data_IF_040468469837
#
_entry.id   IF_040468469837
#
_cell.length_a   1.000
_cell.length_b   1.000
_cell.length_c   1.000
_cell.angle_alpha   90.00
_cell.angle_beta   90.00
_cell.angle_gamma   90.00
#
_symmetry.space_group_name_H-M   'P 1'
#
loop_
_entity.id
_entity.type
_entity.pdbx_description
1 polymer ?
#
# COMPACT_ATOMS: atom_id res chain seq x y z
N UNK A 1 4.10 60.64 37.40
CA UNK A 1 3.31 59.82 36.13
C UNK A 1 3.36 58.67 37.47
N UNK A 2 2.08 57.86 37.42
CA UNK A 2 0.87 57.72 38.51
C UNK A 2 1.30 55.92 38.56
N UNK A 3 1.89 55.39 39.31
CA UNK A 3 2.20 53.70 39.59
C UNK A 3 0.60 53.07 39.16
N UNK A 4 -0.25 53.33 38.45
CA UNK A 4 -1.56 52.98 38.01
C UNK A 4 -1.00 53.12 36.43
N UNK A 5 -0.71 54.35 35.89
CA UNK A 5 -0.05 54.67 34.95
C UNK A 5 0.88 53.29 33.98
N UNK A 6 1.63 52.95 35.28
CA UNK A 6 2.91 52.48 34.68
C UNK A 6 2.87 50.40 34.50
N UNK A 7 1.62 50.72 35.60
CA UNK A 7 1.47 49.19 35.68
C UNK A 7 0.20 49.06 34.30
N UNK A 8 -0.55 50.18 33.89
CA UNK A 8 -0.90 49.46 32.91
C UNK A 8 -0.03 49.58 31.45
N UNK A 9 1.19 50.44 31.12
CA UNK A 9 1.61 50.65 29.85
C UNK A 9 2.70 48.90 30.05
N UNK A 10 2.52 48.80 31.39
CA UNK A 10 3.85 47.26 31.77
C UNK A 10 3.04 45.89 31.57
N UNK A 11 1.62 46.06 31.79
CA UNK A 11 0.38 44.91 31.18
C UNK A 11 0.15 44.78 29.56
N UNK A 12 0.15 46.09 28.92
CA UNK A 12 0.33 46.21 27.71
C UNK A 12 1.03 46.12 26.52
N UNK A 13 2.70 46.05 27.39
CA UNK A 13 3.74 45.47 26.76
C UNK A 13 3.93 44.13 26.81
N UNK A 14 3.21 43.65 28.26
CA UNK A 14 3.62 42.02 28.17
C UNK A 14 2.23 41.15 26.97
N UNK A 15 1.10 41.59 27.05
CA UNK A 15 0.36 41.11 26.31
C UNK A 15 1.05 41.41 24.35
N UNK A 16 1.54 42.36 24.17
CA UNK A 16 2.53 42.83 22.73
C UNK A 16 3.35 41.47 22.80
N UNK A 17 4.09 41.01 23.83
CA UNK A 17 4.96 40.30 23.58
C UNK A 17 4.42 38.69 23.28
N UNK A 18 3.39 38.45 24.65
CA UNK A 18 2.51 37.39 24.22
C UNK A 18 2.15 37.40 22.84
N UNK A 19 1.48 38.04 22.23
CA UNK A 19 1.03 38.12 20.75
C UNK A 19 2.21 38.04 19.99
N UNK A 20 3.36 38.88 19.96
CA UNK A 20 4.53 38.54 19.52
C UNK A 20 5.32 37.24 19.23
N UNK A 21 5.47 36.21 20.22
CA UNK A 21 5.28 34.90 20.74
C UNK A 21 4.67 34.01 19.74
N UNK A 22 3.28 34.15 19.95
CA UNK A 22 2.64 33.39 19.02
C UNK A 22 2.31 33.75 17.68
N UNK A 23 2.52 34.83 17.23
CA UNK A 23 2.88 35.02 15.70
C UNK A 23 4.02 34.08 14.74
N UNK A 24 5.55 34.32 16.05
CA UNK A 24 6.44 33.51 15.95
C UNK A 24 6.39 31.86 15.73
N UNK A 25 5.84 31.17 16.48
CA UNK A 25 5.25 30.08 16.71
C UNK A 25 4.64 29.66 15.32
N UNK A 26 3.09 30.58 15.12
CA UNK A 26 2.57 30.11 13.66
C UNK A 26 3.56 30.82 12.77
N UNK A 27 4.45 31.20 12.79
CA UNK A 27 4.83 31.32 11.62
C UNK A 27 6.41 30.44 11.14
N UNK A 28 6.56 29.66 12.48
CA UNK A 28 7.47 28.79 12.67
C UNK A 28 6.93 27.64 11.94
N UNK A 29 5.88 27.49 12.52
CA UNK A 29 5.20 26.04 12.19
C UNK A 29 4.21 26.09 11.02
N UNK A 30 4.41 27.32 10.30
CA UNK A 30 4.47 27.20 8.92
C UNK A 30 5.27 27.27 8.00
N UNK A 31 6.44 27.56 8.50
CA UNK A 31 7.73 27.49 7.62
C UNK A 31 8.32 26.05 7.48
N UNK A 32 8.31 25.49 8.69
CA UNK A 32 8.53 23.96 9.00
C UNK A 32 7.44 23.03 7.81
N UNK A 33 6.24 23.55 7.93
CA UNK A 33 4.98 22.48 7.05
C UNK A 33 5.46 22.88 5.94
N UNK A 34 5.85 24.06 5.21
CA UNK A 34 6.60 24.32 3.91
C UNK A 34 7.59 23.53 3.35
N UNK A 35 9.15 23.84 4.77
CA UNK A 35 10.14 22.50 4.54
C UNK A 35 9.60 21.24 4.13
N UNK A 36 8.78 21.02 4.83
CA UNK A 36 8.55 19.32 4.77
C UNK A 36 7.84 19.28 3.69
N UNK A 37 6.91 19.84 3.20
CA UNK A 37 6.58 20.13 1.73
C UNK A 37 7.25 19.70 0.88
N UNK A 38 8.34 20.24 1.08
CA UNK A 38 9.47 19.97 -0.29
C UNK A 38 10.24 19.05 -0.13
N UNK A 39 10.52 18.89 1.17
CA UNK A 39 11.30 17.42 1.47
C UNK A 39 10.64 16.38 0.99
N UNK A 40 9.32 16.04 1.67
CA UNK A 40 8.39 15.44 0.66
C UNK A 40 8.47 14.99 -0.88
N UNK A 41 8.13 16.20 -1.65
CA UNK A 41 8.38 16.20 -3.05
C UNK A 41 9.68 15.39 -3.54
N UNK A 42 10.56 15.64 -2.78
CA UNK A 42 12.19 15.40 -3.34
C UNK A 42 12.15 13.95 -3.28
N UNK A 43 11.54 13.43 -2.20
CA UNK A 43 11.48 12.06 -1.29
C UNK A 43 10.76 11.08 -2.55
N UNK A 44 9.59 11.87 -2.97
CA UNK A 44 8.51 11.35 -3.54
C UNK A 44 9.05 10.91 -5.06
N UNK A 45 9.55 12.04 -5.45
CA UNK A 45 10.59 11.51 -6.74
C UNK A 45 11.39 10.52 -6.48
N UNK A 46 12.57 10.93 -5.95
CA UNK A 46 13.42 9.29 -5.65
C UNK A 46 12.75 8.30 -5.73
N UNK A 47 11.67 7.78 -4.98
CA UNK A 47 10.64 7.39 -4.90
C UNK A 47 10.24 6.48 -6.50
N UNK A 48 9.90 7.43 -7.09
CA UNK A 48 9.51 7.84 -8.60
C UNK A 48 10.35 6.89 -9.47
N UNK A 49 11.17 7.57 -9.69
CA UNK A 49 12.45 6.91 -10.89
C UNK A 49 12.80 5.27 -10.12
N UNK A 50 13.02 5.25 -8.61
CA UNK A 50 13.78 3.83 -8.28
C UNK A 50 12.02 2.99 -8.33
N UNK A 51 11.05 3.15 -8.76
CA UNK A 51 9.73 2.28 -8.85
C UNK A 51 9.72 1.80 -10.36
N UNK A 52 10.01 3.03 -11.80
CA UNK A 52 10.30 2.92 -12.75
C UNK A 52 11.35 2.03 -13.19
N UNK A 53 12.30 2.24 -12.53
CA UNK A 53 14.02 1.05 -12.98
C UNK A 53 13.17 -0.02 -11.82
N UNK A 54 12.45 -0.46 -11.16
CA UNK A 54 12.08 -1.58 -10.75
C UNK A 54 10.77 -2.32 -11.51
N UNK A 55 10.28 -1.80 -12.81
CA UNK A 55 9.07 -2.23 -13.17
C UNK A 55 9.10 -3.50 -14.22
N UNK A 56 10.48 -3.88 -14.58
CA UNK A 56 10.60 -5.53 -14.91
C UNK A 56 10.51 -6.83 -13.96
N UNK A 57 11.34 -6.30 -12.77
CA UNK A 57 11.40 -6.95 -11.46
C UNK A 57 9.72 -7.44 -10.98
N UNK A 58 9.08 -6.30 -11.33
CA UNK A 58 7.62 -6.15 -10.65
C UNK A 58 6.86 -7.18 -11.30
N UNK A 59 7.03 -6.85 -12.66
CA UNK A 59 6.37 -7.95 -13.50
C UNK A 59 6.92 -8.91 -13.52
N UNK A 60 7.88 -9.73 -13.69
CA UNK A 60 8.48 -10.85 -12.65
C UNK A 60 7.87 -11.75 -11.22
N UNK A 61 7.70 -10.66 -10.45
CA UNK A 61 7.13 -10.93 -9.30
C UNK A 61 5.06 -11.03 -9.24
N UNK A 62 4.97 -10.57 -10.84
CA UNK A 62 3.21 -10.69 -10.71
C UNK A 62 3.50 -12.04 -11.12
N UNK A 63 4.07 -11.97 -12.75
CA UNK A 63 4.02 -13.21 -13.25
C UNK A 63 4.36 -14.46 -12.14
N UNK A 64 5.25 -14.71 -11.35
CA UNK A 64 5.60 -15.82 -10.51
C UNK A 64 4.50 -15.95 -9.34
N UNK A 65 3.57 -14.87 -8.99
CA UNK A 65 2.27 -15.15 -8.37
C UNK A 65 1.12 -14.95 -8.57
N UNK A 66 0.78 -15.27 -10.34
CA UNK A 66 0.00 -15.54 -10.58
C UNK A 66 0.41 -17.40 -11.31
N UNK A 67 -1.14 -17.75 -12.17
CA UNK A 67 -0.35 -19.18 -12.47
C UNK A 67 -0.07 -18.55 -13.72
N UNK A 68 0.00 -20.13 -15.08
CA UNK A 68 1.01 -19.54 -15.93
C UNK A 68 0.01 -18.90 -16.90
N UNK A 69 -0.91 -19.91 -16.87
CA UNK A 69 -2.20 -19.47 -18.23
C UNK A 69 -2.97 -18.51 -17.71
N UNK A 70 -3.02 -17.48 -16.34
CA UNK A 70 -3.83 -16.40 -16.28
C UNK A 70 -3.50 -14.93 -16.93
N UNK A 71 -3.85 -14.23 -17.21
CA UNK A 71 -4.24 -12.93 -17.81
C UNK A 71 -2.95 -11.93 -16.88
N UNK A 72 -2.10 -11.42 -17.80
CA UNK A 72 -0.89 -10.77 -16.86
C UNK A 72 -1.33 -9.44 -18.17
N UNK A 73 -1.36 -8.14 -16.94
CA UNK A 73 -1.49 -6.56 -17.15
C UNK A 73 -0.21 -6.02 -16.93
N UNK A 74 0.73 -6.40 -16.66
CA UNK A 74 2.10 -5.23 -15.88
C UNK A 74 3.01 -5.93 -17.05
N UNK A 75 3.10 -7.22 -17.65
CA UNK A 75 4.21 -7.89 -18.61
C UNK A 75 3.53 -8.02 -19.97
N UNK A 76 4.24 -7.73 -21.43
CA UNK A 76 3.27 -8.31 -22.64
C UNK A 76 3.80 -9.69 -22.83
N UNK A 77 3.17 -10.27 -23.79
CA UNK A 77 3.42 -11.61 -24.14
C UNK A 77 4.86 -11.76 -24.93
N UNK A 78 5.77 -11.28 -24.83
CA UNK A 78 7.47 -10.81 -25.40
C UNK A 78 8.27 -11.64 -24.30
N UNK A 79 7.70 -10.46 -22.92
CA UNK A 79 8.26 -10.72 -21.77
C UNK A 79 7.65 -11.89 -21.00
N UNK A 80 6.22 -12.53 -21.03
CA UNK A 80 6.22 -13.68 -20.76
C UNK A 80 7.09 -14.90 -21.78
N UNK A 81 6.87 -14.79 -22.59
CA UNK A 81 8.12 -15.67 -23.40
C UNK A 81 8.94 -16.05 -22.96
N UNK A 82 9.96 -14.48 -22.75
CA UNK A 82 11.25 -14.44 -21.96
C UNK A 82 11.28 -15.17 -20.75
N UNK A 83 10.12 -15.03 -20.02
CA UNK A 83 9.97 -16.04 -18.52
C UNK A 83 10.05 -16.96 -18.62
N UNK A 84 8.74 -17.91 -19.58
CA UNK A 84 8.83 -19.16 -19.72
C UNK A 84 10.00 -19.46 -20.50
N UNK A 85 10.88 -18.94 -21.03
CA UNK A 85 12.29 -19.54 -21.31
C UNK A 85 13.20 -19.58 -20.05
N UNK A 86 13.17 -19.33 -19.49
CA UNK A 86 13.87 -19.03 -18.30
C UNK A 86 13.37 -20.37 -16.93
N UNK A 87 11.99 -20.56 -17.23
CA UNK A 87 11.74 -21.58 -16.62
C UNK A 87 12.58 -22.88 -16.69
N UNK A 88 12.52 -23.00 -18.85
CA UNK A 88 13.20 -24.05 -18.89
C UNK A 88 14.70 -24.40 -18.73
N UNK A 89 15.30 -23.48 -18.10
CA UNK A 89 16.52 -23.49 -17.52
C UNK A 89 16.67 -23.96 -15.85
N UNK A 90 15.84 -23.76 -15.05
CA UNK A 90 15.56 -23.78 -13.76
C UNK A 90 16.14 -25.24 -12.92
N UNK A 91 17.14 -25.33 -12.66
CA UNK A 91 17.39 -26.37 -12.18
C UNK A 91 17.24 -26.76 -10.46
N UNK A 92 16.74 -28.12 -10.29
CA UNK A 92 16.39 -27.90 -9.05
C UNK A 92 17.75 -28.14 -7.72
N UNK A 93 18.54 -27.98 -8.56
CA UNK A 93 19.97 -27.23 -7.35
C UNK A 93 20.80 -26.37 -7.12
N UNK A 94 20.08 -25.22 -8.11
CA UNK A 94 20.82 -23.88 -7.81
C UNK A 94 19.66 -22.48 -7.84
N UNK A 95 19.87 -22.18 -6.95
CA UNK A 95 18.58 -20.87 -6.78
C UNK A 95 18.52 -20.13 -7.93
N UNK A 96 17.16 -19.75 -8.38
CA UNK A 96 16.82 -19.20 -9.16
C UNK A 96 17.13 -17.41 -8.88
N UNK A 97 18.39 -16.92 -9.63
CA UNK A 97 18.32 -16.00 -9.39
C UNK A 97 17.67 -14.85 -9.95
N UNK A 98 17.25 -14.57 -10.63
CA UNK A 98 16.06 -13.90 -11.98
C UNK A 98 15.44 -13.39 -10.93
N UNK A 99 14.20 -14.56 -10.07
CA UNK A 99 13.55 -14.70 -9.06
C UNK A 99 13.54 -13.79 -7.76
N UNK A 100 14.76 -14.33 -7.14
CA UNK A 100 15.53 -14.03 -5.96
C UNK A 100 16.18 -12.17 -5.90
N UNK A 101 16.77 -12.18 -7.44
CA UNK A 101 17.29 -10.63 -7.58
C UNK A 101 15.48 -9.57 -7.30
N UNK A 102 14.87 -10.44 -8.39
CA UNK A 102 13.04 -9.68 -8.27
C UNK A 102 13.01 -9.39 -7.10
N UNK A 103 12.50 -10.38 -6.07
CA UNK A 103 11.83 -10.29 -5.08
C UNK A 103 12.28 -9.73 -4.07
N UNK A 104 13.75 -9.53 -3.88
CA UNK A 104 14.71 -8.65 -3.22
C UNK A 104 14.58 -6.92 -3.40
N UNK A 105 14.68 -6.88 -4.65
CA UNK A 105 15.21 -5.39 -4.91
C UNK A 105 13.56 -4.56 -5.04
N UNK A 106 12.35 -5.45 -5.54
CA UNK A 106 11.00 -4.87 -5.23
C UNK A 106 10.60 -5.10 -3.91
N UNK A 107 10.33 -5.93 -3.13
CA UNK A 107 10.01 -6.10 -1.67
C UNK A 107 11.01 -5.35 -0.96
N UNK A 108 12.35 -4.97 -1.22
CA UNK A 108 12.95 -3.83 -0.51
C UNK A 108 12.40 -2.46 -0.52
N UNK A 109 12.40 -1.78 -2.11
CA UNK A 109 11.43 -0.60 -2.00
C UNK A 109 10.61 -0.22 -1.51
N UNK A 110 9.67 -1.58 -1.80
CA UNK A 110 8.05 -1.40 -0.88
C UNK A 110 7.97 -1.26 0.73
N UNK A 111 9.58 -2.27 1.04
CA UNK A 111 9.69 -2.65 2.45
C UNK A 111 10.13 -0.95 3.20
N UNK A 112 11.37 -0.40 2.71
CA UNK A 112 11.94 0.96 2.39
C UNK A 112 10.92 2.58 2.41
N UNK A 113 10.07 2.18 1.39
CA UNK A 113 8.64 3.54 1.52
C UNK A 113 7.74 3.31 2.69
N UNK A 114 7.30 1.94 3.05
CA UNK A 114 6.74 1.36 3.95
C UNK A 114 7.42 1.91 5.21
N UNK A 115 8.88 1.78 5.86
CA UNK A 115 9.38 2.22 6.70
C UNK A 115 8.76 3.94 6.99
N UNK A 116 9.50 5.11 5.62
CA UNK A 116 9.25 6.25 5.63
C UNK A 116 7.92 6.61 5.92
N UNK A 117 6.79 5.74 5.39
CA UNK A 117 5.25 6.20 5.81
C UNK A 117 4.94 5.79 7.52
N UNK A 118 5.75 4.77 8.19
CA UNK A 118 5.44 4.40 9.20
C UNK A 118 6.24 5.81 10.38
N UNK A 119 7.15 5.54 9.97
CA UNK A 119 8.21 7.15 10.52
C UNK A 119 7.10 8.61 9.97
N UNK A 120 6.14 8.55 9.75
CA UNK A 120 5.55 9.97 9.01
C UNK A 120 6.96 10.73 8.40
N UNK A 121 7.73 10.70 7.76
CA UNK A 121 7.98 11.37 6.57
C UNK A 121 7.70 10.94 5.37
N UNK A 122 6.95 10.32 5.02
CA UNK A 122 6.27 10.32 3.91
C UNK A 122 4.80 10.26 4.30
N UNK A 123 3.75 10.57 3.06
CA UNK A 123 2.52 10.37 3.24
C UNK A 123 1.74 9.44 2.41
N UNK A 124 0.68 8.73 2.71
CA UNK A 124 0.10 7.20 1.50
C UNK A 124 -0.05 8.27 0.35
N UNK A 125 -0.79 9.24 0.73
CA UNK A 125 -1.42 9.76 -0.11
C UNK A 125 -0.51 10.46 -1.46
N UNK A 126 0.72 10.77 -0.97
CA UNK A 126 1.92 11.05 -2.08
C UNK A 126 2.62 9.60 -2.37
N UNK A 127 2.51 8.73 -2.14
CA UNK A 127 3.09 7.55 -2.53
C UNK A 127 2.00 6.90 -3.47
N UNK A 128 0.68 6.98 -3.30
CA UNK A 128 -0.65 6.62 -4.25
C UNK A 128 -0.59 6.47 -5.62
N UNK A 129 -0.36 8.02 -5.81
CA UNK A 129 -0.05 7.91 -7.21
C UNK A 129 0.76 7.39 -7.76
N UNK A 130 2.26 7.12 -7.57
CA UNK A 130 3.44 6.21 -8.01
C UNK A 130 3.03 4.86 -8.33
N UNK A 131 2.38 4.50 -6.65
CA UNK A 131 2.40 2.64 -7.10
C UNK A 131 0.84 2.10 -7.02
N UNK A 132 -0.36 3.03 -6.67
CA UNK A 132 -1.33 2.62 -6.28
C UNK A 132 -2.11 2.12 -6.91
N UNK A 133 -2.22 2.07 -8.13
CA UNK A 133 -2.86 1.79 -9.32
C UNK A 133 -1.96 0.11 -9.67
N UNK A 134 -1.01 0.69 -10.01
CA UNK A 134 0.03 -0.66 -10.07
C UNK A 134 0.03 -1.92 -9.24
N UNK A 135 0.13 -1.68 -8.57
CA UNK A 135 0.11 -2.40 -6.83
C UNK A 135 -0.67 -3.35 -6.69
N UNK A 136 -2.36 -2.25 -6.77
CA UNK A 136 -3.37 -2.91 -6.60
C UNK A 136 -4.09 -3.51 -7.27
N UNK A 137 -3.62 -3.35 -8.61
CA UNK A 137 -4.37 -4.35 -9.72
C UNK A 137 -3.82 -5.69 -9.31
N UNK A 138 -2.50 -5.68 -9.08
CA UNK A 138 -1.74 -6.95 -8.71
C UNK A 138 -1.63 -7.58 -7.32
N UNK A 139 -2.55 -7.24 -6.56
CA UNK A 139 -2.22 -7.01 -4.98
C UNK A 139 -3.06 -8.32 -4.44
N UNK A 140 -3.11 -9.73 -5.29
CA UNK A 140 -3.50 -10.75 -5.27
C UNK A 140 -2.39 -11.78 -5.30
N UNK A 141 -1.92 -11.52 -6.53
CA UNK A 141 -0.87 -12.63 -6.77
C UNK A 141 0.72 -12.11 -5.94
N UNK A 142 0.64 -10.74 -5.42
CA UNK A 142 1.63 -10.27 -4.53
C UNK A 142 1.03 -10.83 -3.27
N UNK A 143 -0.03 -11.05 -3.14
CA UNK A 143 -0.29 -11.53 -1.75
C UNK A 143 -0.05 -12.91 -1.24
N UNK A 144 -0.52 -13.99 -2.73
CA UNK A 144 0.05 -15.17 -2.88
C UNK A 144 1.57 -15.33 -2.97
N UNK A 145 2.42 -14.40 -2.97
CA UNK A 145 3.72 -14.58 -2.80
C UNK A 145 4.36 -13.91 -1.15
N UNK A 146 3.78 -13.23 -0.65
CA UNK A 146 3.60 -12.70 0.58
C UNK A 146 2.98 -13.71 1.93
N UNK A 147 2.06 -14.58 1.32
CA UNK A 147 0.96 -14.88 2.19
C UNK A 147 1.15 -16.23 1.72
N UNK A 148 1.97 -16.99 2.26
CA UNK A 148 1.53 -18.58 1.30
C UNK A 148 0.64 -19.94 1.64
N UNK A 149 -0.15 -19.51 3.01
CA UNK A 149 -1.82 -20.02 2.66
C UNK A 149 -2.90 -19.36 2.08
N UNK A 150 -2.54 -17.85 1.14
CA UNK A 150 -2.95 -17.71 0.09
C UNK A 150 -3.36 -18.80 -0.82
N UNK A 151 -2.28 -19.70 -1.13
CA UNK A 151 -2.20 -20.65 -2.01
C UNK A 151 -2.62 -21.93 -1.55
N UNK A 152 -3.44 -21.98 -1.50
CA UNK A 152 -4.97 -23.38 -1.26
C UNK A 152 -4.82 -23.98 -2.47
N UNK A 153 -4.09 -23.64 -3.96
CA UNK A 153 -4.47 -24.11 -4.92
C UNK A 153 -3.18 -25.40 -5.21
N UNK A 154 -2.31 -25.43 -4.51
CA UNK A 154 -1.37 -26.40 -4.83
C UNK A 154 -1.41 -28.09 -4.32
N UNK A 155 -2.42 -28.22 -3.26
CA UNK A 155 -2.63 -29.27 -2.81
C UNK A 155 -3.95 -29.82 -3.14
N UNK A 156 -4.92 -29.49 -4.37
CA UNK A 156 -5.98 -29.48 -5.24
C UNK A 156 -5.45 -30.09 -6.48
N UNK A 157 -4.38 -30.13 -6.91
CA UNK A 157 -4.16 -30.31 -8.18
C UNK A 157 -3.10 -30.78 -8.23
N UNK A 158 -1.74 -31.92 -7.72
CA UNK A 158 -0.84 -32.74 -7.93
C UNK A 158 -0.71 -33.53 -8.24
N UNK A 159 -2.23 -34.26 -8.64
CA UNK A 159 -2.01 -35.76 -9.65
C UNK A 159 -1.40 -35.52 -10.91
N UNK A 160 -2.08 -34.63 -11.99
CA UNK A 160 -1.91 -34.48 -13.66
C UNK A 160 -1.48 -32.69 -13.86
N UNK A 161 -0.52 -32.26 -13.12
CA UNK A 161 -0.09 -30.88 -13.65
C UNK A 161 1.06 -31.33 -14.69
N UNK A 162 1.41 -30.51 -15.63
CA UNK A 162 2.52 -30.34 -16.95
C UNK A 162 3.54 -29.84 -16.03
N UNK A 163 4.57 -30.92 -16.31
CA UNK A 163 6.12 -30.37 -15.64
C UNK A 163 6.45 -28.86 -15.42
N UNK A 164 5.59 -27.90 -16.41
CA UNK A 164 6.20 -26.64 -16.70
C UNK A 164 5.33 -25.72 -14.98
N UNK A 165 4.21 -26.06 -14.81
CA UNK A 165 3.16 -25.83 -13.63
C UNK A 165 4.07 -26.05 -12.54
N UNK A 166 4.53 -27.47 -12.49
CA UNK A 166 5.65 -27.92 -11.15
C UNK A 166 7.11 -26.89 -11.43
N UNK A 167 7.85 -26.49 -11.98
CA UNK A 167 8.70 -26.04 -12.60
C UNK A 167 8.41 -24.29 -11.78
N UNK A 168 7.46 -23.80 -12.42
CA UNK A 168 6.46 -22.20 -12.46
C UNK A 168 6.03 -22.27 -10.39
N UNK A 169 6.05 -23.28 -9.96
CA UNK A 169 5.34 -23.29 -8.79
C UNK A 169 6.54 -23.55 -7.35
N UNK A 170 7.67 -24.20 -8.15
CA UNK A 170 9.26 -24.32 -7.57
C UNK A 170 9.66 -23.30 -7.14
N UNK A 171 9.51 -22.41 -8.17
CA UNK A 171 10.10 -21.49 -8.57
C UNK A 171 9.23 -20.11 -7.74
N UNK A 172 8.24 -20.07 -7.47
CA UNK A 172 7.36 -19.33 -6.31
C UNK A 172 7.40 -19.66 -5.41
N UNK A 173 7.90 -20.98 -4.71
CA UNK A 173 8.09 -21.27 -3.18
C UNK A 173 9.59 -21.05 -2.88
N UNK A 174 10.43 -20.94 -3.56
CA UNK A 174 11.94 -20.72 -3.62
C UNK A 174 11.53 -19.24 -3.61
N UNK A 175 10.47 -18.09 -3.63
CA UNK A 175 10.34 -16.96 -3.80
C UNK A 175 9.59 -16.42 -2.12
N UNK A 176 8.62 -17.58 -1.98
CA UNK A 176 8.30 -17.56 -0.88
C UNK A 176 9.26 -17.56 0.43
N UNK A 177 10.37 -18.73 0.29
CA UNK A 177 10.86 -19.33 1.20
C UNK A 177 12.03 -17.74 1.48
N UNK A 178 12.19 -17.08 0.51
CA UNK A 178 13.10 -16.14 1.22
C UNK A 178 12.24 -14.94 2.31
N UNK A 179 11.10 -14.90 1.30
CA UNK A 179 10.04 -13.89 2.23
C UNK A 179 9.87 -14.13 3.71
N UNK A 180 9.64 -15.33 3.94
CA UNK A 180 9.48 -15.92 5.08
C UNK A 180 11.19 -15.69 5.68
N UNK A 181 11.91 -16.05 5.61
CA UNK A 181 13.21 -15.47 5.63
C UNK A 181 13.47 -13.95 6.10
N UNK A 182 12.91 -13.50 5.60
CA UNK A 182 13.07 -11.86 5.80
C UNK A 182 11.91 -11.20 6.05
N UNK A 183 10.86 -11.93 7.47
CA UNK A 183 9.78 -11.58 7.93
C UNK A 183 9.49 -9.91 8.21
N UNK A 184 10.62 -9.18 8.23
CA UNK A 184 10.23 -7.79 8.51
C UNK A 184 9.75 -7.22 7.25
N UNK A 185 10.27 -7.16 5.99
CA UNK A 185 10.00 -6.56 4.90
C UNK A 185 9.17 -7.46 4.27
N UNK A 186 8.62 -8.76 4.39
CA UNK A 186 7.30 -9.45 4.07
C UNK A 186 6.18 -9.00 4.69
N UNK A 187 6.52 -8.30 6.14
CA UNK A 187 4.93 -8.23 6.61
C UNK A 187 5.38 -6.22 6.28
N UNK A 188 5.80 -5.87 6.01
CA UNK A 188 6.34 -3.93 5.72
C UNK A 188 5.56 -4.25 4.47
N UNK A 189 5.78 -4.80 3.49
CA UNK A 189 4.93 -5.37 1.84
C UNK A 189 3.55 -5.29 2.45
N UNK A 190 3.14 -5.89 3.26
CA UNK A 190 1.76 -6.14 3.44
C UNK A 190 1.05 -5.03 4.01
N UNK A 191 1.25 -3.73 4.79
CA UNK A 191 1.09 -2.95 5.32
C UNK A 191 0.80 -2.12 4.76
N UNK A 192 2.07 -1.73 3.33
CA UNK A 192 1.99 -0.93 2.53
C UNK A 192 0.89 -1.54 1.60
N UNK A 193 0.51 -2.22 1.15
CA UNK A 193 -0.37 -2.97 0.35
C UNK A 193 -1.86 -2.35 1.02
N UNK A 194 -2.16 -3.37 2.26
CA UNK A 194 -3.52 -2.45 3.23
C UNK A 194 -3.29 -0.82 3.11
N UNK A 195 -2.73 -0.17 3.60
CA UNK A 195 -2.67 1.23 3.27
C UNK A 195 -2.91 1.59 2.15
N UNK A 196 -2.62 1.12 0.72
CA UNK A 196 -3.03 1.59 -0.32
C UNK A 196 -4.20 1.20 -0.51
N UNK A 197 -4.82 0.05 -0.68
CA UNK A 197 -5.87 -0.54 -0.61
C UNK A 197 -6.75 0.67 0.24
N UNK A 198 -6.34 1.48 1.64
CA UNK A 198 -7.01 2.50 2.07
C UNK A 198 -7.09 3.24 1.57
N UNK A 199 -6.35 3.90 0.55
CA UNK A 199 -6.00 5.38 0.09
C UNK A 199 -7.45 5.47 -0.88
N UNK A 200 -6.74 3.88 -1.85
CA UNK A 200 -7.86 4.30 -3.34
C UNK A 200 -9.24 3.60 -2.55
N UNK A 201 -9.87 3.51 -1.53
CA UNK A 201 -10.92 3.39 -1.64
C UNK A 201 -11.77 4.60 -0.74
N UNK A 202 -10.78 5.63 0.19
CA UNK A 202 -10.83 6.81 0.51
C UNK A 202 -11.15 7.92 -0.67
N UNK A 203 -10.24 8.22 -1.85
CA UNK A 203 -10.51 8.16 -3.35
C UNK A 203 -11.89 7.99 -4.03
N UNK A 204 -11.76 6.57 -3.98
CA UNK A 204 -13.66 6.17 -4.79
C UNK A 204 -12.62 5.68 -5.63
N UNK A 205 -11.42 5.24 -6.24
CA UNK A 205 -10.63 4.80 -7.61
C UNK A 205 -10.64 3.70 -7.58
N UNK A 206 -11.42 2.86 -7.23
CA UNK A 206 -11.98 1.68 -7.59
C UNK A 206 -13.06 1.09 -7.61
N UNK A 207 -13.35 -0.20 -8.48
CA UNK A 207 -15.13 -0.31 -8.86
C UNK A 207 -15.67 -0.90 -7.59
N UNK A 208 -16.78 -0.47 -8.16
CA UNK A 208 -18.25 -0.99 -6.42
C UNK A 208 -17.69 -2.21 -6.05
N UNK A 209 -17.19 -3.47 -6.69
CA UNK A 209 -17.24 -5.12 -6.92
C UNK A 209 -15.86 -4.64 -5.55
N UNK A 210 -15.05 -4.01 -6.11
CA UNK A 210 -13.57 -4.27 -5.56
C UNK A 210 -13.57 -3.92 -4.12
N UNK A 211 -14.55 -2.28 -4.29
CA UNK A 211 -14.36 -2.05 -2.75
C UNK A 211 -15.02 -3.10 -1.74
N UNK A 212 -16.24 -3.58 -2.56
CA UNK A 212 -16.94 -4.74 -1.38
C UNK A 212 -16.69 -5.99 -1.38
N UNK A 213 -15.65 -6.20 -2.53
CA UNK A 213 -14.62 -7.48 -2.00
C UNK A 213 -13.88 -7.45 -0.79
N UNK A 214 -12.63 -6.33 -1.01
CA UNK A 214 -11.74 -5.84 -0.02
C UNK A 214 -12.19 -5.71 1.39
N UNK A 215 -13.72 -4.98 1.63
CA UNK A 215 -14.56 -4.67 2.63
C UNK A 215 -14.85 -6.03 3.79
N UNK A 216 -15.31 -6.62 2.47
CA UNK A 216 -16.02 -8.62 2.70
C UNK A 216 -14.47 -8.96 3.73
N UNK A 217 -13.41 -9.14 2.61
CA UNK A 217 -12.17 -9.53 3.14
C UNK A 217 -11.64 -9.21 4.66
N UNK A 218 -11.72 -7.79 4.47
CA UNK A 218 -11.32 -7.07 6.05
C UNK A 218 -12.44 -7.26 7.27
N UNK A 219 -13.29 -7.98 7.04
CA UNK A 219 -14.28 -8.05 8.13
C UNK A 219 -13.59 -9.48 8.87
N UNK A 220 -12.58 -10.45 8.49
CA UNK A 220 -11.64 -11.42 8.98
C UNK A 220 -10.46 -10.57 9.23
N UNK A 221 -9.51 -9.59 8.21
CA UNK A 221 -8.21 -9.87 8.45
C UNK A 221 -7.53 -7.90 9.66
N UNK A 222 -8.61 -7.18 9.38
CA UNK A 222 -9.20 -5.85 9.30
C UNK A 222 -8.63 -5.67 11.11
N UNK A 223 -8.40 -6.56 12.10
CA UNK A 223 -8.24 -5.82 13.00
C UNK A 223 -6.30 -6.89 13.30
N UNK A 224 -5.96 -8.05 12.67
CA UNK A 224 -5.05 -8.69 12.33
C UNK A 224 -4.19 -7.44 11.49
N UNK A 225 -4.41 -6.38 10.89
CA UNK A 225 -3.96 -5.52 9.55
C UNK A 225 -3.33 -4.46 10.75
N UNK A 226 -4.44 -3.81 11.58
CA UNK A 226 -4.37 -2.67 12.41
C UNK A 226 -3.12 -3.07 13.71
N UNK A 227 -3.14 -4.11 14.06
CA UNK A 227 -2.23 -4.58 14.95
C UNK A 227 -0.78 -4.84 14.08
N UNK A 228 -0.92 -5.47 13.37
CA UNK A 228 0.46 -5.46 12.89
C UNK A 228 1.06 -4.12 12.17
N UNK A 229 0.40 -3.34 11.78
CA UNK A 229 1.05 -1.79 11.59
C UNK A 229 1.89 -0.64 13.12
N UNK A 230 0.73 -1.66 14.33
CA UNK A 230 1.06 -0.89 15.66
C UNK A 230 2.50 -1.92 16.07
N UNK A 231 2.12 -2.94 15.50
CA UNK A 231 3.64 -3.37 16.25
C UNK A 231 4.67 -3.42 15.73
N UNK A 232 4.71 -3.41 13.92
CA UNK A 232 5.72 -2.92 13.29
C UNK A 232 6.42 -1.27 13.72
N UNK A 233 5.89 -0.31 14.09
CA UNK A 233 5.86 1.07 14.37
C UNK A 233 7.37 0.70 15.69
N UNK A 234 6.33 -0.42 16.68
CA UNK A 234 7.43 -0.09 18.06
C UNK A 234 8.80 -0.98 17.79
N UNK A 235 8.75 -2.30 16.89
CA UNK A 235 9.90 -2.28 16.40
C UNK A 235 10.83 -1.20 15.86
N UNK A 236 10.46 -1.10 15.15
CA UNK A 236 11.05 0.81 14.66
C UNK A 236 11.68 1.70 15.14
N UNK A 237 11.15 1.31 17.00
CA UNK A 237 12.16 1.93 18.14
C UNK A 237 12.15 3.37 18.32
N UNK A 238 10.42 3.95 17.68
CA UNK A 238 10.21 5.04 17.16
C UNK A 238 8.53 5.93 18.51
N UNK A 239 9.23 5.70 19.90
CA UNK A 239 8.09 5.45 20.72
C UNK A 239 7.70 7.16 20.62
N UNK A 240 8.02 8.04 19.90
CA UNK A 240 7.27 9.71 19.99
C UNK A 240 6.50 9.33 18.57
N UNK A 241 6.31 7.94 18.02
CA UNK A 241 5.67 7.86 16.75
C UNK A 241 4.19 6.97 17.54
N UNK A 242 3.64 6.34 18.44
CA UNK A 242 3.22 5.29 18.99
C UNK A 242 1.20 6.18 18.24
N UNK A 243 1.67 7.75 18.40
CA UNK A 243 0.14 8.85 17.39
C UNK A 243 0.56 8.37 15.95
N UNK A 244 1.03 7.68 15.54
CA UNK A 244 1.39 7.67 14.16
C UNK A 244 1.12 5.96 13.71
N UNK A 245 0.95 5.49 14.76
CA UNK A 245 0.30 3.94 14.70
C UNK A 245 -0.94 3.83 14.70
N UNK A 246 -1.68 4.85 15.75
CA UNK A 246 -3.30 4.69 16.01
C UNK A 246 -3.68 5.57 14.31
N UNK A 247 -2.69 6.58 13.63
CA UNK A 247 -3.05 7.42 12.91
C UNK A 247 -3.63 6.48 11.33
N UNK A 248 -2.47 5.21 11.19
CA UNK A 248 -2.48 4.66 10.29
C UNK A 248 -3.29 3.58 10.52
N UNK A 249 -3.98 3.04 11.77
CA UNK A 249 -4.18 2.13 11.97
C UNK A 249 -5.82 2.10 11.78
N UNK A 250 -6.34 3.74 11.94
CA UNK A 250 -7.55 4.47 11.99
C UNK A 250 -7.69 4.69 10.71
N UNK A 251 -6.50 4.66 9.31
CA UNK A 251 -6.67 5.28 8.42
C UNK A 251 -7.35 3.99 7.50
N UNK A 252 -6.32 2.60 8.09
CA UNK A 252 -7.25 1.05 7.17
C UNK A 252 -8.28 1.38 6.75
N UNK A 253 -9.80 1.54 7.79
CA UNK A 253 -10.92 2.25 8.01
C UNK A 253 -11.32 2.29 7.04
N UNK A 254 -10.91 3.12 6.30
CA UNK A 254 -11.08 3.38 4.71
C UNK A 254 -11.79 2.10 3.55
N UNK A 255 -10.98 1.15 3.90
CA UNK A 255 -11.37 0.02 3.17
C UNK A 255 -12.31 -0.95 4.13
N UNK A 256 -12.85 -0.57 4.87
CA UNK A 256 -13.28 -1.62 5.89
C UNK A 256 -14.85 -1.03 6.09
N UNK A 257 -15.84 -2.30 5.82
CA UNK A 257 -17.46 -1.31 6.08
C UNK A 257 -17.71 -0.48 7.43
N UNK A 258 -18.45 0.57 7.49
CA UNK A 258 -18.66 1.85 7.98
C UNK A 258 -19.57 0.96 9.55
N UNK A 259 -19.01 0.69 10.31
CA UNK A 259 -19.25 0.62 11.60
C UNK A 259 -20.92 1.15 11.89
N UNK A 260 -20.54 2.69 12.12
CA UNK A 260 -21.43 3.82 12.23
C UNK A 260 -21.73 4.63 11.68
N UNK A 261 -22.73 5.45 11.58
CA UNK A 261 -22.72 6.39 10.80
C UNK A 261 -21.79 7.98 11.19
N UNK A 262 -21.47 8.48 10.37
CA UNK A 262 -20.25 9.47 10.89
C UNK A 262 -18.72 9.16 10.43
N UNK A 263 -18.37 7.57 10.91
CA UNK A 263 -17.05 7.19 10.68
C UNK A 263 -16.86 6.56 9.39
N UNK A 264 -15.26 6.54 9.51
CA UNK A 264 -14.49 6.10 8.30
C UNK A 264 -15.27 4.39 7.91
N UNK A 265 -14.85 4.52 6.94
CA UNK A 265 -15.12 3.44 5.57
C UNK A 265 -15.77 3.15 4.71
N UNK A 266 -16.32 2.00 3.94
CA UNK A 266 -17.47 1.65 2.79
C UNK A 266 -18.61 1.85 3.24
N UNK A 267 -20.12 2.37 2.72
CA UNK A 267 -21.12 1.95 3.21
C UNK A 267 -21.75 1.33 2.24
N UNK A 268 -22.18 0.64 2.71
CA UNK A 268 -23.00 -0.52 2.03
C UNK A 268 -24.16 0.37 1.20
N UNK A 269 -24.94 1.22 1.48
CA UNK A 269 -25.96 1.73 0.68
C UNK A 269 -25.30 2.42 -0.43
N UNK A 270 -24.20 3.21 -0.01
CA UNK A 270 -23.65 3.94 -0.71
C UNK A 270 -22.47 2.80 -1.90
N UNK A 271 -22.41 1.94 -1.93
CA UNK A 271 -21.98 1.10 -2.63
C UNK A 271 -22.94 0.51 -3.53
N UNK A 272 -24.08 -0.03 -3.39
CA UNK A 272 -25.42 -0.04 -4.10
C UNK A 272 -25.41 0.85 -4.84
N UNK A 273 -25.51 2.49 -4.75
CA UNK A 273 -26.10 2.95 -5.35
C UNK A 273 -24.71 3.53 -6.95
N UNK A 274 -23.26 3.29 -6.13
CA UNK A 274 -22.09 3.25 -6.96
C UNK A 274 -22.11 2.17 -8.15
N UNK A 275 -22.53 1.16 -8.03
CA UNK A 275 -22.99 0.16 -8.49
C UNK A 275 -24.29 0.36 -9.37
N UNK A 276 -25.27 0.54 -9.34
CA UNK A 276 -25.95 1.08 -10.21
C UNK A 276 -25.95 1.56 -11.47
N UNK A 277 -24.83 2.95 -10.31
CA UNK A 277 -24.94 4.59 -11.13
C UNK A 277 -23.82 3.49 -12.79
N UNK A 278 -22.82 3.09 -12.36
CA UNK A 278 -21.88 2.52 -13.08
C UNK A 278 -22.48 1.69 -14.29
N UNK A 279 -23.62 0.27 -14.19
CA UNK A 279 -24.25 -0.49 -14.63
C UNK A 279 -24.86 0.74 -15.86
N UNK A 280 -25.28 1.69 -15.13
CA UNK A 280 -26.35 2.56 -16.05
C UNK A 280 -25.10 2.71 -17.08
N UNK A 281 -24.26 3.56 -16.53
CA UNK A 281 -23.25 4.47 -17.42
C UNK A 281 -22.56 3.43 -18.56
N UNK A 282 -22.12 1.93 -18.25
CA UNK A 282 -21.75 0.86 -18.93
C UNK A 282 -22.83 0.15 -19.78
N UNK A 283 -24.13 0.37 -19.70
CA UNK A 283 -24.60 -0.37 -20.77
C UNK A 283 -25.23 1.27 -21.58
N UNK A 284 -25.63 2.49 -20.99
CA UNK A 284 -25.22 3.62 -21.87
C UNK A 284 -24.43 3.71 -22.84
N UNK A 285 -22.74 3.20 -22.66
CA UNK A 285 -21.92 3.23 -23.28
C UNK A 285 -22.04 2.67 -24.29
N UNK A 286 -22.51 1.28 -24.27
CA UNK A 286 -22.72 -0.18 -25.07
C UNK A 286 -23.68 0.14 -25.97
N UNK A 287 -24.97 1.10 -26.21
CA UNK A 287 -26.13 0.73 -26.71
C UNK A 287 -26.96 -0.05 -26.16
N UNK A 288 -26.88 -0.33 -25.12
CA UNK A 288 -27.66 -1.66 -24.36
C UNK A 288 -28.64 -0.88 -23.31
N UNK A 289 -30.17 -0.99 -23.62
CA UNK A 289 -30.93 -0.49 -22.91
C UNK A 289 -31.48 -1.86 -21.52
N UNK A 290 -31.62 -1.34 -20.16
CA UNK A 290 -31.99 -2.44 -19.20
C UNK A 290 -33.33 -2.83 -19.04
N UNK A 291 -33.19 -4.57 -19.21
CA UNK A 291 -34.32 -5.15 -19.56
C UNK A 291 -35.78 -4.44 -18.43
#
# INVERSE_FOLDING_TARGET
MDNNTLTALATAFLVLVGLAQVLILIGQLYLSRSQKKNQDITVVEVYRTRWFDHQDKFGCLVYLGRELNEYYQTIDEVEIKKLNSKLKLVKNDKPTIWARDAVRDVSILLSDICIRILQGSLSIQSVYPILGTTILRQSLPLRKLLESEYDSSYLRLSNNLDPKYMIHHSVRREVQDWLIYHAGTRRRCLILIDLLWAEAARLQDLPPSDLKSAADAKMKTGNENKLRIKQEVLLLNTYSKYVQAIKLANFLKHSEYKRFFGTKGISKRKLKKMEAEWTERLLENHGLSRP
#
